data_IF_562563404155
#
_entry.id   IF_562563404155
#
_cell.length_a   1.000
_cell.length_b   1.000
_cell.length_c   1.000
_cell.angle_alpha   90.00
_cell.angle_beta   90.00
_cell.angle_gamma   90.00
#
_symmetry.space_group_name_H-M   'P 1'
#
loop_
_entity.id
_entity.type
_entity.pdbx_description
1 polymer ?
#
# COMPACT_ATOMS: atom_id res chain seq x y z
N UNK A 1 8.13 -1.92 6.90
CA UNK A 1 7.23 -1.91 6.59
C UNK A 1 6.82 -3.90 6.05
N UNK A 2 8.11 -4.21 5.56
CA UNK A 2 8.00 -6.35 4.90
C UNK A 2 7.79 -7.17 6.02
N UNK A 3 8.36 -6.51 7.63
CA UNK A 3 8.38 -7.37 8.40
C UNK A 3 6.87 -7.91 9.02
N UNK A 4 5.90 -6.50 8.76
CA UNK A 4 4.39 -6.43 9.30
C UNK A 4 3.75 -6.92 8.22
N UNK A 5 3.81 -7.45 6.88
CA UNK A 5 3.41 -7.92 6.09
C UNK A 5 2.67 -9.39 6.11
N UNK A 6 1.74 -9.25 6.23
CA UNK A 6 1.35 -10.75 6.95
C UNK A 6 1.02 -11.33 5.90
N UNK A 7 0.76 -13.02 5.50
CA UNK A 7 -0.27 -13.44 4.63
C UNK A 7 -1.62 -13.01 4.66
N UNK A 8 -2.02 -12.57 3.38
CA UNK A 8 -3.55 -12.31 3.30
C UNK A 8 -3.35 -11.00 3.15
N UNK A 9 -2.47 -10.40 4.00
CA UNK A 9 -2.12 -8.91 3.33
C UNK A 9 -1.95 -8.25 2.01
N UNK A 10 -2.86 -7.45 1.57
CA UNK A 10 -2.73 -6.52 0.47
C UNK A 10 -1.31 -5.62 0.23
N UNK A 11 -0.89 -5.39 -0.83
CA UNK A 11 0.05 -4.20 -1.25
C UNK A 11 -0.27 -3.44 -2.31
N UNK A 12 -0.53 -2.33 -2.17
CA UNK A 12 -0.40 -1.60 -3.77
C UNK A 12 0.36 -0.20 -3.31
N UNK A 13 1.71 0.07 -3.93
CA UNK A 13 2.61 0.75 -4.22
C UNK A 13 3.13 1.30 -5.46
N UNK A 14 3.92 1.78 -5.66
CA UNK A 14 4.80 2.27 -7.07
C UNK A 14 6.00 2.23 -7.22
N UNK A 15 6.78 2.07 -7.75
CA UNK A 15 8.13 1.88 -8.77
C UNK A 15 9.24 2.02 -7.70
N UNK A 16 9.48 2.56 -6.90
CA UNK A 16 10.81 2.98 -5.61
C UNK A 16 10.61 1.38 -4.77
N UNK A 17 9.85 0.20 -4.61
CA UNK A 17 9.14 -0.30 -3.59
C UNK A 17 10.14 -1.77 -4.28
N UNK A 18 11.30 -1.87 -4.85
CA UNK A 18 12.04 -2.71 -5.04
C UNK A 18 12.69 -3.74 -4.08
N UNK A 19 12.82 -2.98 -3.15
CA UNK A 19 13.07 -3.69 -1.81
C UNK A 19 12.14 -4.24 -1.14
N UNK A 20 10.67 -4.03 -0.79
CA UNK A 20 10.17 -4.18 -0.07
C UNK A 20 9.34 -5.66 -1.17
N UNK A 21 9.74 -5.56 -2.66
CA UNK A 21 9.35 -6.88 -3.25
C UNK A 21 10.12 -7.59 -3.25
N UNK A 22 11.37 -7.79 -3.32
CA UNK A 22 12.44 -8.70 -2.91
C UNK A 22 12.67 -9.55 -1.14
N UNK A 23 12.48 -8.12 -0.34
CA UNK A 23 12.13 -8.63 1.26
C UNK A 23 11.04 -9.03 1.34
N UNK A 24 9.50 -8.96 0.78
CA UNK A 24 8.68 -9.91 0.49
C UNK A 24 8.68 -11.52 0.41
N UNK A 25 9.44 -11.76 -0.95
CA UNK A 25 9.90 -12.83 -1.69
C UNK A 25 9.06 -12.88 -2.73
N UNK A 26 8.40 -11.52 -2.92
CA UNK A 26 7.46 -11.52 -3.82
C UNK A 26 8.03 -11.31 -5.29
N UNK A 27 9.38 -10.70 -5.46
CA UNK A 27 10.27 -10.90 -6.74
C UNK A 27 11.49 -10.94 -6.17
N UNK A 28 12.27 -11.34 -7.18
CA UNK A 28 14.03 -11.73 -7.41
C UNK A 28 14.31 -10.77 -8.12
N UNK A 29 15.90 -10.90 -8.26
CA UNK A 29 16.92 -10.18 -8.53
C UNK A 29 16.79 -10.34 -9.95
N UNK A 30 16.52 -11.53 -10.48
CA UNK A 30 16.74 -11.91 -11.69
C UNK A 30 15.24 -11.37 -12.22
N UNK A 31 13.91 -12.02 -12.19
CA UNK A 31 12.76 -11.25 -12.34
C UNK A 31 12.91 -9.80 -12.92
N UNK A 32 13.39 -8.86 -11.86
CA UNK A 32 13.82 -7.88 -11.90
C UNK A 32 14.31 -7.38 -13.06
N UNK A 33 15.69 -7.34 -13.12
CA UNK A 33 16.23 -7.54 -14.31
C UNK A 33 15.52 -7.92 -16.05
N UNK A 34 14.50 -9.14 -15.71
CA UNK A 34 13.92 -9.38 -16.97
C UNK A 34 13.01 -8.91 -17.10
N UNK A 35 12.17 -7.76 -16.47
CA UNK A 35 11.58 -6.88 -16.67
C UNK A 35 12.06 -5.39 -17.36
N UNK A 36 13.62 -5.39 -16.46
CA UNK A 36 13.91 -4.36 -17.10
C UNK A 36 14.56 -4.27 -18.71
N UNK A 37 15.09 -5.99 -18.83
CA UNK A 37 15.03 -5.83 -20.56
C UNK A 37 13.69 -6.26 -21.47
N UNK A 38 12.68 -6.03 -20.53
CA UNK A 38 11.42 -6.37 -21.06
C UNK A 38 11.47 -7.98 -22.12
N UNK A 39 11.96 -9.03 -21.14
CA UNK A 39 11.82 -10.20 -21.57
C UNK A 39 10.49 -11.13 -21.53
N UNK A 40 9.51 -11.19 -22.32
CA UNK A 40 8.35 -11.96 -22.74
C UNK A 40 8.19 -12.97 -22.07
N UNK A 41 9.17 -13.49 -21.74
CA UNK A 41 8.43 -15.10 -20.79
C UNK A 41 8.11 -14.96 -19.81
N UNK A 42 7.13 -15.36 -19.45
CA UNK A 42 6.45 -14.91 -17.95
C UNK A 42 7.13 -15.93 -17.14
N UNK A 43 8.07 -16.98 -17.23
CA UNK A 43 9.09 -17.87 -16.97
C UNK A 43 9.76 -16.84 -15.92
N UNK A 44 10.26 -16.11 -16.95
CA UNK A 44 11.35 -14.96 -16.31
C UNK A 44 11.02 -13.60 -16.11
N UNK A 45 9.92 -13.05 -16.21
CA UNK A 45 9.09 -11.77 -15.59
C UNK A 45 7.66 -12.18 -15.09
N UNK A 46 7.42 -12.77 -14.61
CA UNK A 46 5.97 -13.34 -13.79
C UNK A 46 5.10 -12.79 -13.40
N UNK A 47 5.57 -11.25 -13.88
CA UNK A 47 5.01 -10.08 -12.96
C UNK A 47 4.11 -9.38 -14.51
N UNK A 48 4.70 -9.34 -15.26
CA UNK A 48 4.45 -8.18 -16.74
C UNK A 48 4.22 -9.66 -17.92
N UNK A 49 5.28 -9.86 -17.69
CA UNK A 49 5.94 -10.77 -19.05
C UNK A 49 6.32 -9.53 -20.24
N UNK A 50 7.23 -8.58 -19.39
CA UNK A 50 8.12 -7.53 -20.98
C UNK A 50 6.84 -6.91 -20.87
N UNK A 51 5.44 -6.26 -20.39
CA UNK A 51 4.62 -5.47 -20.98
C UNK A 51 4.61 -3.87 -19.91
N UNK A 52 4.93 -4.28 -18.90
CA UNK A 52 5.02 -3.22 -18.08
C UNK A 52 6.54 -2.50 -17.88
N UNK A 53 6.34 -1.09 -17.03
CA UNK A 53 7.42 -0.56 -17.11
C UNK A 53 8.33 -1.13 -15.54
N UNK A 54 9.59 -0.90 -15.48
CA UNK A 54 10.15 -1.83 -14.86
C UNK A 54 9.81 -1.15 -13.03
N UNK A 55 10.33 -2.05 -12.34
CA UNK A 55 9.78 -2.21 -11.20
C UNK A 55 8.20 -1.73 -10.93
N UNK A 56 7.07 -2.48 -11.54
CA UNK A 56 5.78 -2.70 -11.65
C UNK A 56 5.72 -4.32 -11.52
N UNK A 57 5.52 -4.33 -10.13
CA UNK A 57 5.41 -5.76 -9.95
C UNK A 57 4.24 -6.35 -9.25
N UNK A 58 3.62 -7.44 -9.81
CA UNK A 58 2.38 -7.77 -9.31
C UNK A 58 2.27 -9.78 -8.87
N UNK A 59 1.50 -9.88 -7.78
CA UNK A 59 1.61 -11.58 -7.69
C UNK A 59 -0.11 -11.99 -8.83
N UNK A 60 0.00 -12.86 -8.90
CA UNK A 60 -1.06 -13.56 -9.70
C UNK A 60 -2.34 -14.00 -8.49
N UNK A 61 -3.46 -13.49 -9.16
CA UNK A 61 -4.27 -13.28 -8.15
C UNK A 61 -5.40 -14.96 -8.47
N UNK A 62 -5.61 -15.04 -9.97
CA UNK A 62 -5.71 -16.34 -10.42
C UNK A 62 -4.96 -17.41 -11.09
N UNK A 63 -5.46 -18.53 -10.90
CA UNK A 63 -4.70 -19.49 -12.07
C UNK A 63 -4.72 -19.75 -13.48
N UNK A 64 -4.62 -20.55 -14.53
CA UNK A 64 -4.13 -20.53 -15.77
C UNK A 64 -5.76 -20.92 -16.16
N UNK A 65 -6.57 -21.03 -15.73
CA UNK A 65 -8.54 -21.45 -16.34
C UNK A 65 -9.07 -19.94 -15.20
N UNK A 66 -8.19 -19.07 -14.73
CA UNK A 66 -9.50 -18.20 -14.47
C UNK A 66 -9.61 -18.58 -12.91
N UNK A 67 -9.52 -19.17 -12.21
CA UNK A 67 -9.96 -19.40 -10.76
C UNK A 67 -9.32 -18.58 -10.35
N UNK A 68 -10.05 -17.91 -8.68
CA UNK A 68 -9.00 -17.39 -8.08
C UNK A 68 -8.44 -18.33 -7.04
N UNK A 69 -7.34 -18.03 -6.36
CA UNK A 69 -6.20 -18.49 -5.89
C UNK A 69 -6.47 -18.26 -4.00
N UNK A 70 -6.02 -18.97 -3.96
CA UNK A 70 -5.72 -18.97 -1.99
C UNK A 70 -5.34 -17.75 -1.83
N UNK A 71 -5.89 -16.42 -1.32
CA UNK A 71 -5.36 -15.39 -1.51
C UNK A 71 -5.21 -14.96 0.43
N UNK A 72 -5.29 -15.90 1.29
CA UNK A 72 -5.56 -15.96 2.65
C UNK A 72 -4.17 -16.11 3.13
N UNK A 73 -3.11 -16.95 2.27
CA UNK A 73 -2.11 -18.39 2.65
C UNK A 73 -1.21 -17.60 1.79
N UNK A 74 -1.43 -16.01 1.35
CA UNK A 74 -0.34 -15.70 0.21
C UNK A 74 -0.28 -13.71 0.35
N UNK A 75 0.96 -13.53 0.28
CA UNK A 75 1.46 -12.10 0.20
C UNK A 75 1.00 -11.71 -0.85
N UNK A 76 -0.17 -10.64 -1.12
CA UNK A 76 -0.95 -10.30 -2.17
C UNK A 76 -0.55 -8.97 -3.14
N UNK A 77 0.65 -9.02 -3.99
CA UNK A 77 0.96 -7.41 -4.76
C UNK A 77 -0.30 -7.34 -5.53
N UNK A 78 -0.77 -6.18 -5.85
CA UNK A 78 -1.85 -5.46 -6.67
C UNK A 78 -0.80 -5.40 -7.83
N UNK A 79 -1.18 -5.66 -8.94
CA UNK A 79 -0.49 -4.54 -10.32
C UNK A 79 -0.17 -3.38 -9.94
N UNK A 80 1.32 -3.37 -10.56
CA UNK A 80 1.97 -1.83 -10.09
C UNK A 80 1.07 -0.82 -11.28
N UNK A 81 1.00 0.19 -10.97
CA UNK A 81 0.05 1.26 -12.11
C UNK A 81 1.44 2.67 -12.19
N UNK A 82 1.35 2.56 -13.75
CA UNK A 82 2.98 4.08 -13.98
C UNK A 82 2.05 5.23 -13.67
N UNK A 83 0.57 5.59 -13.75
CA UNK A 83 0.11 7.21 -13.57
C UNK A 83 0.34 7.47 -12.04
N UNK A 84 0.85 8.65 -11.60
CA UNK A 84 1.04 8.56 -10.53
C UNK A 84 0.34 9.06 -9.26
N UNK A 85 -0.01 8.01 -8.59
CA UNK A 85 -0.29 7.84 -7.56
C UNK A 85 -2.07 6.90 -7.53
N UNK A 86 -1.79 6.81 -8.73
CA UNK A 86 -3.35 5.88 -9.49
C UNK A 86 -3.31 4.46 -8.63
N UNK A 87 -2.22 4.04 -7.74
CA UNK A 87 -2.09 2.98 -7.07
C UNK A 87 -3.13 3.60 -5.58
N UNK A 88 -3.75 4.81 -5.40
CA UNK A 88 -4.24 5.45 -4.43
C UNK A 88 -5.47 4.90 -3.73
N UNK A 89 -6.03 5.08 -4.75
CA UNK A 89 -7.53 4.89 -5.16
C UNK A 89 -7.55 3.09 -5.14
N UNK A 90 -6.59 2.68 -5.99
CA UNK A 90 -7.13 0.86 -5.98
C UNK A 90 -6.68 0.31 -4.31
N UNK A 91 -5.67 1.02 -3.57
CA UNK A 91 -5.34 0.81 -1.97
C UNK A 91 -6.78 0.80 -1.37
N UNK A 92 -7.29 2.17 -1.75
CA UNK A 92 -8.69 2.22 -1.08
C UNK A 92 -9.54 0.95 -1.47
N UNK A 93 -10.15 0.59 -2.93
CA UNK A 93 -10.57 -0.69 -2.71
C UNK A 93 -10.37 -1.91 -2.12
N UNK A 94 -9.00 -2.22 -2.12
CA UNK A 94 -8.43 -3.38 -1.84
C UNK A 94 -8.92 -3.03 -0.22
N UNK A 95 -9.00 -2.27 0.49
CA UNK A 95 -9.07 -2.11 2.17
C UNK A 95 -10.13 -2.11 2.50
N UNK A 96 -11.22 -1.54 1.47
CA UNK A 96 -13.15 -1.75 1.49
C UNK A 96 -13.30 -3.19 1.26
N UNK A 97 -12.60 -3.69 0.01
CA UNK A 97 -12.59 -5.01 0.29
C UNK A 97 -12.87 -5.98 2.05
N UNK A 98 -11.64 -6.14 2.54
CA UNK A 98 -11.52 -6.25 3.84
C UNK A 98 -12.57 -5.78 4.95
N UNK A 99 -12.93 -4.74 4.76
CA UNK A 99 -13.90 -4.06 5.56
C UNK A 99 -15.35 -4.86 4.89
N UNK A 100 -15.51 -5.12 4.05
CA UNK A 100 -16.88 -5.90 3.42
C UNK A 100 -16.58 -7.40 3.84
N UNK A 101 -15.67 -7.68 4.05
CA UNK A 101 -15.31 -9.29 4.47
C UNK A 101 -16.12 -9.48 6.28
N UNK A 102 -15.80 -8.70 6.69
CA UNK A 102 -15.49 -8.19 7.86
C UNK A 102 -17.45 -7.98 8.55
N UNK A 103 -18.22 -6.92 7.59
CA UNK A 103 -19.14 -6.27 7.76
C UNK A 103 -20.18 -7.53 7.18
N UNK A 104 -20.07 -7.99 6.35
CA UNK A 104 -20.98 -8.76 4.98
C UNK A 104 -21.56 -9.99 5.94
N UNK A 105 -22.25 -10.81 6.11
CA UNK A 105 -22.60 -12.08 6.16
C UNK A 105 -22.42 -13.01 4.66
N UNK A 106 -22.77 -12.50 3.79
CA UNK A 106 -23.46 -13.07 2.42
C UNK A 106 -21.84 -13.62 1.78
N UNK A 107 -20.82 -12.25 1.83
CA UNK A 107 -19.59 -12.39 1.36
C UNK A 107 -18.42 -14.01 2.36
N UNK A 108 -18.56 -14.23 3.70
CA UNK A 108 -17.50 -14.93 4.10
C UNK A 108 -17.73 -16.24 3.96
N UNK A 109 -18.70 -16.84 3.02
CA UNK A 109 -18.25 -17.76 2.42
C UNK A 109 -17.22 -18.21 1.45
N UNK A 110 -16.55 -17.15 1.02
CA UNK A 110 -15.23 -17.19 0.26
C UNK A 110 -14.15 -17.28 1.30
N UNK A 111 -14.18 -18.48 1.97
CA UNK A 111 -12.49 -17.99 3.00
C UNK A 111 -11.44 -18.07 2.00
N UNK A 112 -11.53 -17.88 1.00
CA UNK A 112 -9.87 -18.39 0.18
C UNK A 112 -9.54 -16.93 -0.42
N UNK A 113 -10.53 -15.94 0.20
CA UNK A 113 -10.06 -14.30 -0.34
C UNK A 113 -10.38 -13.43 0.67
N UNK A 114 -10.20 -13.74 1.79
CA UNK A 114 -10.12 -13.11 3.35
C UNK A 114 -10.46 -13.93 4.62
N UNK A 115 -9.56 -13.96 5.31
CA UNK A 115 -9.64 -13.75 6.78
C UNK A 115 -10.62 -13.30 7.68
N UNK A 116 -11.82 -13.07 8.00
CA UNK A 116 -12.87 -12.16 8.03
C UNK A 116 -12.76 -10.91 8.00
N UNK A 117 -12.16 -10.32 6.85
CA UNK A 117 -11.71 -8.61 7.01
C UNK A 117 -10.45 -9.10 7.91
N UNK A 118 -9.34 -9.52 8.11
CA UNK A 118 -8.47 -9.09 8.87
C UNK A 118 -7.10 -8.41 8.22
N UNK A 119 -7.29 -8.80 7.05
CA UNK A 119 -6.15 -8.00 6.13
C UNK A 119 -6.44 -6.90 5.71
N UNK A 120 -4.76 -6.33 5.93
CA UNK A 120 -3.91 -4.57 5.75
C UNK A 120 -4.37 -4.47 4.72
N UNK A 121 -4.60 -3.43 3.76
CA UNK A 121 -4.06 -2.65 2.82
C UNK A 121 -2.52 -1.97 2.92
N UNK A 122 -1.86 -2.06 2.17
CA UNK A 122 -0.30 -1.47 2.29
C UNK A 122 -0.24 -0.95 0.70
N UNK A 123 -0.11 0.56 1.01
CA UNK A 123 -0.29 1.26 0.17
C UNK A 123 1.03 2.43 0.17
N UNK A 124 2.25 2.78 -0.56
CA UNK A 124 2.85 3.72 -0.53
C UNK A 124 3.16 4.26 -1.61
N UNK A 125 3.53 5.68 -1.31
CA UNK A 125 3.49 7.17 -2.37
C UNK A 125 5.27 8.17 -1.61
N UNK A 126 5.50 8.71 -2.54
CA UNK A 126 6.38 9.70 -2.22
C UNK A 126 5.83 11.02 -2.16
N UNK A 127 6.60 11.96 -1.33
CA UNK A 127 5.80 13.12 -1.35
C UNK A 127 5.57 14.18 -1.83
N UNK A 128 5.92 13.92 -3.38
CA UNK A 128 5.52 14.92 -4.16
C UNK A 128 4.27 14.36 -5.04
N UNK A 129 4.66 12.76 -5.31
CA UNK A 129 2.96 12.57 -5.50
C UNK A 129 1.69 12.83 -5.08
N UNK A 130 2.20 12.93 -3.61
CA UNK A 130 1.05 13.29 -3.09
C UNK A 130 0.12 14.82 -3.26
N UNK A 131 0.90 15.42 -4.62
CA UNK A 131 0.19 16.65 -5.07
C UNK A 131 -0.83 16.12 -5.97
N UNK A 132 -1.26 15.00 -6.09
CA UNK A 132 -2.01 14.43 -7.11
C UNK A 132 -3.37 14.28 -6.46
N UNK A 133 -4.46 14.94 -7.01
CA UNK A 133 -5.88 15.04 -6.64
C UNK A 133 -6.54 13.83 -6.13
N UNK A 134 -6.49 12.53 -6.63
CA UNK A 134 -6.61 11.34 -5.80
C UNK A 134 -5.73 11.00 -5.13
N UNK A 135 -4.87 11.44 -4.38
CA UNK A 135 -4.32 11.44 -2.97
C UNK A 135 -5.48 11.76 -2.29
N UNK A 136 -5.65 12.44 -2.20
CA UNK A 136 -6.51 13.59 -0.98
C UNK A 136 -7.89 12.88 -1.25
N UNK A 137 -8.46 12.42 -2.37
CA UNK A 137 -9.52 12.22 -2.53
C UNK A 137 -9.29 10.60 -1.71
N UNK A 138 -9.14 9.89 -2.01
CA UNK A 138 -8.46 8.66 -1.23
C UNK A 138 -8.07 8.50 0.47
N UNK A 139 -7.52 9.67 0.41
CA UNK A 139 -7.73 9.67 1.73
C UNK A 139 -8.87 10.58 2.88
N UNK A 140 -9.28 11.01 2.02
CA UNK A 140 -10.60 11.46 2.56
C UNK A 140 -11.59 10.10 2.51
N UNK A 141 -12.07 9.58 1.61
CA UNK A 141 -12.51 8.40 1.38
C UNK A 141 -12.23 7.16 2.34
N UNK A 142 -11.12 6.80 2.32
CA UNK A 142 -10.48 6.13 3.75
C UNK A 142 -10.78 6.28 4.81
N UNK A 143 -10.80 7.38 5.06
CA UNK A 143 -10.82 8.48 6.50
C UNK A 143 -12.62 8.02 6.37
N UNK A 144 -13.57 8.55 5.89
CA UNK A 144 -14.87 8.17 5.70
C UNK A 144 -15.08 7.28 6.00
N UNK A 145 -14.67 6.08 5.26
CA UNK A 145 -15.26 4.64 5.27
C UNK A 145 -14.72 3.49 6.75
N UNK A 146 -13.80 4.69 7.55
CA UNK A 146 -12.85 3.84 8.24
C UNK A 146 -12.34 2.66 7.73
N UNK A 147 -11.57 2.29 6.45
CA UNK A 147 -10.83 1.17 6.08
C UNK A 147 -9.50 1.02 6.90
N UNK A 148 -9.05 -0.75 6.34
CA UNK A 148 -8.02 -1.17 7.22
C UNK A 148 -6.55 -0.46 6.07
N UNK A 149 -6.20 0.73 6.04
CA UNK A 149 -5.56 1.02 4.59
C UNK A 149 -4.12 1.60 5.88
N UNK A 150 -2.92 1.08 5.67
CA UNK A 150 -1.70 1.45 6.02
C UNK A 150 -1.20 2.05 4.99
N UNK A 151 -1.20 3.84 4.97
CA UNK A 151 -0.65 4.35 4.22
C UNK A 151 1.18 5.32 4.77
N UNK A 152 1.68 4.86 3.44
CA UNK A 152 3.50 4.98 3.67
C UNK A 152 3.73 5.82 2.48
N UNK A 153 4.22 7.55 3.65
CA UNK A 153 4.97 8.04 2.71
C UNK A 153 5.95 8.57 2.40
N UNK A 154 6.62 8.17 1.31
CA UNK A 154 8.47 7.97 1.59
C UNK A 154 8.50 9.51 0.97
N UNK A 155 8.92 10.11 2.08
CA UNK A 155 9.77 11.90 2.39
C UNK A 155 11.62 12.01 1.92
N UNK A 156 11.39 11.76 0.85
CA UNK A 156 13.34 12.41 0.63
C UNK A 156 13.51 13.93 0.63
N UNK A 157 12.35 14.59 0.36
CA UNK A 157 12.22 16.49 0.24
C UNK A 157 12.16 16.63 -0.95
N UNK A 158 12.14 16.22 -2.18
CA UNK A 158 12.15 16.25 -3.28
C UNK A 158 11.07 15.56 -4.33
N UNK A 159 10.56 16.46 -5.36
CA UNK A 159 10.01 15.41 -6.97
C UNK A 159 10.92 15.49 -7.09
N UNK A 160 11.85 15.22 -8.24
CA UNK A 160 13.01 14.89 -9.22
C UNK A 160 13.64 16.25 -8.45
N UNK A 161 13.52 16.69 -9.05
CA UNK A 161 14.64 18.56 -8.62
C UNK A 161 13.90 19.40 -7.97
N UNK A 162 12.67 19.40 -7.60
CA UNK A 162 11.97 20.11 -7.10
C UNK A 162 11.97 20.51 -5.22
N UNK A 163 12.43 21.04 -5.00
CA UNK A 163 11.98 20.76 -3.24
C UNK A 163 10.80 20.83 -2.73
N UNK A 164 10.50 19.87 -1.96
CA UNK A 164 8.98 19.96 -0.85
C UNK A 164 8.08 21.29 -0.83
N UNK A 165 9.11 22.00 -0.25
CA UNK A 165 8.35 23.18 0.11
C UNK A 165 7.55 23.90 -1.28
N UNK A 166 8.12 23.74 -2.26
CA UNK A 166 7.23 24.10 -3.34
C UNK A 166 5.78 23.39 -4.13
N UNK A 167 6.28 22.11 -3.34
CA UNK A 167 5.12 20.75 -3.77
C UNK A 167 3.95 21.18 -2.34
N UNK A 168 4.59 21.39 -1.57
CA UNK A 168 3.60 20.62 -0.71
C UNK A 168 3.50 21.64 0.90
N UNK A 169 1.65 21.95 0.57
CA UNK A 169 1.68 23.03 1.65
C UNK A 169 2.23 23.22 3.13
N UNK A 170 2.67 23.71 3.91
CA UNK A 170 3.59 23.38 5.26
C UNK A 170 4.82 23.15 5.12
N UNK A 171 5.37 22.67 3.89
CA UNK A 171 6.39 21.35 3.58
C UNK A 171 6.14 20.10 3.98
N UNK A 172 5.02 19.70 4.81
CA UNK A 172 5.12 18.40 5.10
C UNK A 172 3.87 18.00 4.68
N UNK A 173 3.14 16.55 4.32
CA UNK A 173 2.10 15.88 3.69
C UNK A 173 1.56 15.79 5.43
N UNK A 174 2.12 15.21 6.23
CA UNK A 174 0.93 14.77 7.89
C UNK A 174 1.00 16.38 8.27
N UNK A 175 1.70 17.41 8.15
CA UNK A 175 0.97 19.02 8.50
C UNK A 175 0.28 19.48 8.15
N UNK A 176 0.01 19.03 6.35
CA UNK A 176 -1.16 19.37 5.58
C UNK A 176 -2.47 18.65 5.77
N UNK A 177 -2.19 17.41 6.32
CA UNK A 177 -2.95 15.94 6.76
C UNK A 177 -4.12 16.46 7.71
N UNK A 178 -3.13 17.47 9.13
CA UNK A 178 -3.67 17.56 10.16
C UNK A 178 -5.60 17.73 10.52
N UNK A 179 -6.04 18.16 9.37
CA UNK A 179 -7.39 18.45 9.56
C UNK A 179 -8.28 17.27 9.55
N UNK A 180 -7.30 16.07 8.99
CA UNK A 180 -8.19 14.62 8.73
C UNK A 180 -7.74 13.98 10.26
N UNK A 181 -7.08 14.21 11.49
CA UNK A 181 -6.55 14.12 12.19
C UNK A 181 -7.84 13.28 12.85
N UNK A 182 -8.03 11.72 13.15
CA UNK A 182 -8.88 11.15 14.27
C UNK A 182 -9.35 12.19 15.70
N UNK A 183 -10.56 12.29 16.03
CA UNK A 183 -10.63 12.94 17.43
C UNK A 183 -11.92 12.37 17.86
N UNK A 184 -11.73 12.01 19.21
CA UNK A 184 -13.31 11.45 20.54
C UNK A 184 -14.16 11.88 19.36
N UNK A 185 -14.61 10.99 19.36
CA UNK A 185 -16.43 10.72 18.74
C UNK A 185 -16.08 11.22 17.10
N UNK A 186 -14.84 11.22 16.29
CA UNK A 186 -15.24 11.55 15.08
C UNK A 186 -14.50 10.56 14.17
N UNK A 187 -14.93 10.27 13.16
CA UNK A 187 -13.92 9.54 12.08
C UNK A 187 -12.69 10.25 11.88
N UNK A 188 -11.87 9.67 10.94
CA UNK A 188 -10.40 10.30 10.63
C UNK A 188 -9.28 9.28 10.35
N UNK A 189 -8.44 9.52 10.51
CA UNK A 189 -6.87 8.97 10.66
C UNK A 189 -6.38 8.71 11.49
N UNK A 190 -5.64 8.01 11.56
CA UNK A 190 -4.03 8.55 12.95
C UNK A 190 -3.39 8.86 11.94
N UNK A 191 -2.51 9.82 12.47
CA UNK A 191 -0.78 10.41 11.65
C UNK A 191 0.63 9.97 12.65
N UNK A 192 0.80 9.18 12.05
CA UNK A 192 2.83 8.84 12.35
C UNK A 192 3.59 9.66 11.91
N UNK A 193 4.56 10.14 12.37
CA UNK A 193 6.07 11.07 11.66
C UNK A 193 6.78 9.82 12.32
N UNK A 194 7.73 9.28 11.49
CA UNK A 194 8.69 8.45 12.03
C UNK A 194 10.33 9.16 11.31
N UNK A 195 11.29 9.07 12.01
CA UNK A 195 12.59 9.56 11.04
C UNK A 195 13.25 7.99 10.38
N UNK A 196 13.78 7.98 9.01
CA UNK A 196 14.10 6.93 8.29
C UNK A 196 14.92 6.19 8.95
N UNK A 197 15.80 6.66 9.73
CA UNK A 197 17.52 6.33 10.09
C UNK A 197 17.04 5.27 11.65
N UNK A 198 15.88 6.41 11.83
CA UNK A 198 15.62 5.33 13.32
C UNK A 198 14.66 3.79 13.25
N UNK A 199 15.74 2.91 12.87
CA UNK A 199 15.26 1.66 12.74
C UNK A 199 14.16 1.17 14.09
N UNK A 200 15.10 0.67 15.08
CA UNK A 200 14.14 0.00 15.86
C UNK A 200 12.79 1.02 16.39
N UNK A 201 12.91 2.53 16.94
CA UNK A 201 11.85 2.96 16.94
C UNK A 201 10.67 2.92 15.43
N UNK A 202 10.97 2.87 14.43
CA UNK A 202 9.90 2.76 13.49
C UNK A 202 9.78 1.09 13.48
N UNK A 203 10.44 0.38 13.93
CA UNK A 203 9.69 -1.01 14.37
C UNK A 203 8.62 -0.95 15.21
N UNK A 204 8.65 0.09 16.36
CA UNK A 204 7.82 -0.12 17.44
C UNK A 204 6.67 0.52 16.94
N UNK A 205 7.06 1.40 16.06
CA UNK A 205 5.82 2.45 16.10
C UNK A 205 4.97 1.92 14.74
N UNK A 206 5.45 1.17 14.21
CA UNK A 206 5.21 0.46 13.01
C UNK A 206 4.16 -0.62 13.89
N UNK A 207 4.55 -1.85 14.20
CA UNK A 207 3.74 -3.06 15.04
C UNK A 207 2.55 -2.32 15.99
N UNK A 208 2.47 -1.58 16.65
CA UNK A 208 1.36 -0.70 16.84
C UNK A 208 0.60 -0.07 16.31
N UNK A 209 0.81 0.39 15.35
CA UNK A 209 -0.13 0.98 14.29
C UNK A 209 -0.48 -0.06 13.04
N UNK A 210 0.12 -0.74 12.57
CA UNK A 210 -0.23 -2.17 11.80
C UNK A 210 -1.29 -3.01 12.87
N UNK A 211 -1.13 -3.04 13.91
CA UNK A 211 -2.04 -3.96 14.74
C UNK A 211 -3.38 -3.31 15.25
N UNK A 212 -3.17 -2.30 15.38
CA UNK A 212 -4.20 -1.13 15.43
C UNK A 212 -5.49 -0.69 14.12
N UNK A 213 -4.78 -0.61 12.51
CA UNK A 213 -5.53 -0.87 11.72
C UNK A 213 -6.20 -1.82 11.82
N UNK A 214 -5.31 -3.38 11.77
CA UNK A 214 -6.19 -4.42 11.51
C UNK A 214 -6.93 -4.57 12.85
N UNK A 215 -7.12 -4.23 13.42
CA UNK A 215 -8.32 -4.26 14.44
C UNK A 215 -9.27 -3.03 14.48
N UNK A 216 -9.18 -1.76 13.84
CA UNK A 216 -10.15 -0.95 14.54
C UNK A 216 -10.71 -0.41 13.06
N UNK A 217 -10.05 -1.05 11.48
CA UNK A 217 -9.79 -0.22 10.43
C UNK A 217 -10.05 1.19 10.40
N UNK A 218 -9.02 1.48 11.03
CA UNK A 218 -9.23 3.12 11.26
C UNK A 218 -7.61 2.89 10.00
N UNK A 219 -7.60 3.85 9.38
CA UNK A 219 -6.55 4.21 8.20
C UNK A 219 -5.81 4.78 8.98
N UNK A 220 -4.31 4.72 8.72
CA UNK A 220 -3.10 5.19 9.51
C UNK A 220 -2.09 5.97 8.27
N UNK A 221 -1.78 7.51 8.21
CA UNK A 221 -0.90 7.80 7.84
C UNK A 221 0.39 8.06 8.17
N UNK A 222 1.74 7.28 7.46
CA UNK A 222 2.61 6.99 8.31
C UNK A 222 3.98 7.22 7.50
N UNK A 223 4.15 8.56 8.00
CA UNK A 223 4.75 9.43 7.03
C UNK A 223 6.49 9.61 7.96
N UNK A 224 7.21 8.85 6.20
CA UNK A 224 8.96 8.68 6.56
C UNK A 224 9.88 9.54 6.25
N UNK A 225 10.39 10.43 6.80
CA UNK A 225 11.18 11.35 6.15
C UNK A 225 12.72 11.62 7.07
#
# INVERSE_FOLDING_TARGET
>A
MAKFFKPGDFYSGYYRDQTFAFATGAATVKEFFAQLYADPDPSHDPHSAGRQMNSHFATRFVDEQGKVLDLVNRKNLAAGMAPTAAQMPKAVGLALASKVFRDVEAVKQFSNLSLNGNEVCFATIGDASTSEGHFWEAVNAAAVQQIPLALFVWDDGYGISVPKQFQTAKGSVSEALKGFQKKEGTNGIDIYKLKAWDYAGMCEVLEAAIEKIRSTHTLSLIHIS
#
